data_IF_794080990445
#
_entry.id   IF_794080990445
#
_cell.length_a   1.000
_cell.length_b   1.000
_cell.length_c   1.000
_cell.angle_alpha   90.00
_cell.angle_beta   90.00
_cell.angle_gamma   90.00
#
_symmetry.space_group_name_H-M   'P 1'
#
loop_
_entity.id
_entity.type
_entity.pdbx_description
1 polymer ?
#
# COMPACT_ATOMS: atom_id res chain seq x y z
N UNK A 1 12.02 -17.47 1.29
CA UNK A 1 13.06 -16.84 0.18
C UNK A 1 11.86 -17.11 -1.36
N UNK A 2 11.82 -18.54 -1.93
CA UNK A 2 11.17 -18.70 -3.03
C UNK A 2 10.04 -17.75 -2.98
N UNK A 3 9.01 -17.83 -2.03
CA UNK A 3 7.33 -16.87 -2.43
C UNK A 3 7.55 -15.37 -1.63
N UNK A 4 9.15 -14.80 -1.43
CA UNK A 4 9.14 -13.15 -1.44
C UNK A 4 9.61 -13.27 -3.13
N UNK A 5 9.83 -13.88 -3.76
CA UNK A 5 10.64 -13.54 -4.84
C UNK A 5 9.80 -13.93 -6.32
N UNK A 6 8.70 -14.97 -5.47
CA UNK A 6 7.46 -14.87 -6.55
C UNK A 6 6.32 -13.93 -6.27
N UNK A 7 6.15 -13.07 -5.17
CA UNK A 7 5.83 -11.79 -5.16
C UNK A 7 6.18 -10.76 -5.75
N UNK A 8 7.75 -10.95 -5.96
CA UNK A 8 8.53 -9.10 -6.34
C UNK A 8 8.14 -9.70 -8.13
N UNK A 9 8.14 -10.64 -8.16
CA UNK A 9 8.47 -10.88 -9.87
C UNK A 9 7.61 -11.58 -10.96
N UNK A 10 6.53 -11.70 -9.97
CA UNK A 10 5.04 -11.75 -11.11
C UNK A 10 4.71 -12.86 -11.15
N UNK A 11 5.27 -13.87 -9.76
CA UNK A 11 4.80 -15.20 -9.97
C UNK A 11 3.61 -16.09 -10.02
N UNK A 12 2.63 -16.48 -10.65
CA UNK A 12 1.46 -16.50 -11.08
C UNK A 12 0.10 -17.36 -10.19
N UNK A 13 0.19 -16.76 -8.70
CA UNK A 13 -0.81 -16.81 -8.32
C UNK A 13 -2.44 -16.56 -9.05
N UNK A 14 -3.17 -17.24 -8.76
CA UNK A 14 -5.06 -17.48 -9.40
C UNK A 14 -5.28 -15.79 -9.27
N UNK A 15 -5.65 -15.22 -10.27
CA UNK A 15 -5.87 -14.10 -10.32
C UNK A 15 -7.48 -13.53 -10.02
N UNK A 16 -7.17 -13.29 -8.59
CA UNK A 16 -8.42 -12.55 -8.33
C UNK A 16 -8.79 -11.45 -8.62
N UNK A 17 -10.04 -10.94 -9.29
CA UNK A 17 -10.03 -9.65 -9.39
C UNK A 17 -10.58 -8.66 -8.74
N UNK A 18 -10.53 -8.72 -7.43
CA UNK A 18 -10.73 -8.17 -6.40
C UNK A 18 -9.43 -7.34 -6.10
N UNK A 19 -8.37 -8.29 -6.07
CA UNK A 19 -7.04 -8.04 -5.57
C UNK A 19 -6.35 -6.78 -6.60
N UNK A 20 -5.63 -5.95 -5.14
CA UNK A 20 -5.14 -4.82 -5.60
C UNK A 20 -3.73 -5.01 -4.69
N UNK A 21 -3.06 -5.28 -5.55
CA UNK A 21 -1.42 -5.41 -5.32
C UNK A 21 -0.65 -4.34 -5.42
N UNK A 22 -1.35 -3.29 -6.63
CA UNK A 22 -0.57 -1.89 -6.16
C UNK A 22 -0.06 -0.79 -5.74
N UNK A 23 -1.08 -0.55 -4.40
CA UNK A 23 -1.05 -0.10 -2.97
C UNK A 23 -0.05 -1.12 -2.47
N UNK A 24 0.17 -2.54 -2.49
CA UNK A 24 0.46 -3.47 -1.46
C UNK A 24 1.93 -3.90 -1.10
N UNK A 25 2.42 -4.13 -2.64
CA UNK A 25 3.58 -4.71 -2.66
C UNK A 25 4.74 -3.61 -3.76
N UNK A 26 6.09 -4.14 -3.83
CA UNK A 26 7.25 -3.71 -4.17
C UNK A 26 7.19 -4.78 -5.57
N UNK A 27 7.48 -4.27 -6.38
CA UNK A 27 7.51 -5.31 -8.33
C UNK A 27 8.73 -4.73 -8.88
N UNK A 28 9.85 -5.33 -9.83
CA UNK A 28 10.62 -4.92 -10.41
C UNK A 28 10.30 -5.74 -12.03
N UNK A 29 10.55 -4.78 -13.01
CA UNK A 29 10.49 -5.30 -14.37
C UNK A 29 9.14 -5.92 -14.51
N UNK A 30 7.97 -5.05 -14.08
CA UNK A 30 6.74 -5.65 -14.34
C UNK A 30 6.40 -5.50 -15.88
N UNK A 31 5.47 -5.87 -16.63
CA UNK A 31 4.59 -5.80 -17.60
C UNK A 31 4.17 -4.54 -18.23
N UNK A 32 4.42 -4.22 -19.32
CA UNK A 32 4.02 -3.07 -19.60
C UNK A 32 2.26 -2.74 -19.32
N UNK A 33 1.80 -3.66 -19.75
CA UNK A 33 0.27 -3.95 -19.16
C UNK A 33 -0.04 -3.53 -17.48
N UNK A 34 1.01 -3.78 -17.02
CA UNK A 34 0.97 -3.68 -15.48
C UNK A 34 1.60 -1.88 -15.16
N UNK A 35 2.31 -1.78 -15.98
CA UNK A 35 2.80 -0.26 -15.84
C UNK A 35 1.03 0.74 -16.08
N UNK A 36 0.59 0.38 -16.83
CA UNK A 36 -0.76 1.06 -17.10
C UNK A 36 -1.62 1.53 -15.74
N UNK A 37 -2.32 2.59 -15.48
CA UNK A 37 -3.26 2.56 -14.08
C UNK A 37 -4.43 2.16 -14.39
N UNK A 38 -4.37 1.00 -13.24
CA UNK A 38 -5.66 0.46 -13.16
C UNK A 38 -7.09 0.81 -12.97
N UNK A 39 -8.33 0.44 -12.94
CA UNK A 39 -9.39 1.30 -13.14
C UNK A 39 -9.67 2.01 -11.29
N UNK A 40 -9.50 3.15 -11.31
CA UNK A 40 -9.64 4.46 -10.38
C UNK A 40 -8.11 4.71 -9.89
N UNK A 41 -6.72 3.82 -10.66
CA UNK A 41 -5.45 4.56 -9.98
C UNK A 41 -6.05 5.85 -11.39
N UNK A 42 -4.65 7.00 -11.02
CA UNK A 42 -4.62 8.01 -11.66
C UNK A 42 -3.69 8.61 -11.37
N UNK A 43 -3.00 9.14 -12.54
CA UNK A 43 -1.70 9.70 -12.40
C UNK A 43 -1.78 11.20 -11.75
N UNK A 44 -0.92 11.85 -10.92
CA UNK A 44 -0.93 12.68 -10.59
C UNK A 44 -0.06 13.76 -10.77
N UNK A 45 1.35 13.45 -11.26
CA UNK A 45 2.50 13.89 -11.70
C UNK A 45 3.64 12.99 -12.49
N UNK A 46 4.15 13.62 -13.26
CA UNK A 46 5.24 12.87 -14.44
C UNK A 46 6.49 13.82 -14.17
N UNK A 47 7.35 12.98 -13.33
CA UNK A 47 8.70 14.08 -12.88
C UNK A 47 9.84 13.35 -14.54
N UNK A 48 9.98 13.74 -15.28
CA UNK A 48 10.85 13.66 -16.86
C UNK A 48 11.58 14.83 -16.74
N UNK A 49 13.46 14.72 -16.81
CA UNK A 49 14.21 13.28 -16.64
C UNK A 49 14.48 12.92 -15.58
N UNK A 50 14.28 11.79 -14.69
CA UNK A 50 14.55 10.86 -13.55
C UNK A 50 15.51 9.90 -13.73
N UNK A 51 16.49 10.37 -13.09
CA UNK A 51 17.90 9.24 -13.46
C UNK A 51 17.51 8.08 -11.71
N UNK A 52 17.29 6.62 -11.92
CA UNK A 52 17.12 5.82 -10.83
C UNK A 52 18.98 5.75 -10.22
N UNK A 53 19.25 6.15 -9.49
CA UNK A 53 20.92 6.23 -9.01
C UNK A 53 21.31 4.94 -8.13
N UNK A 54 20.04 4.40 -7.55
CA UNK A 54 20.79 3.26 -6.62
C UNK A 54 20.94 1.90 -7.77
N UNK A 55 19.78 1.11 -8.49
CA UNK A 55 20.59 0.37 -9.26
C UNK A 55 20.52 0.42 -10.74
N UNK A 56 20.11 1.46 -11.30
CA UNK A 56 20.46 1.72 -12.65
C UNK A 56 20.98 2.82 -13.07
N UNK A 57 21.84 3.26 -12.15
CA UNK A 57 22.65 4.26 -11.94
C UNK A 57 23.47 5.08 -13.15
N UNK A 58 23.52 6.13 -14.01
CA UNK A 58 23.58 6.42 -15.46
C UNK A 58 22.43 5.84 -16.43
N UNK A 59 21.58 5.60 -16.47
CA UNK A 59 20.43 5.29 -17.08
C UNK A 59 19.21 6.61 -16.34
N UNK A 60 18.71 7.06 -17.73
CA UNK A 60 17.60 8.19 -17.86
C UNK A 60 16.38 7.76 -17.94
N UNK A 61 15.28 8.09 -16.98
CA UNK A 61 13.95 7.44 -17.01
C UNK A 61 12.81 8.47 -16.58
N UNK A 62 11.55 8.14 -16.23
CA UNK A 62 10.63 8.77 -15.90
C UNK A 62 9.88 8.41 -14.82
N UNK A 63 9.68 8.96 -13.73
CA UNK A 63 8.86 8.72 -12.87
C UNK A 63 7.41 9.26 -12.55
N UNK A 64 6.75 8.23 -12.76
CA UNK A 64 4.97 8.56 -12.66
C UNK A 64 4.98 8.18 -11.07
N UNK A 65 4.04 9.31 -10.52
CA UNK A 65 3.41 9.36 -9.22
C UNK A 65 1.93 9.06 -9.64
N UNK A 66 1.06 8.15 -8.93
CA UNK A 66 -0.17 8.14 -9.14
C UNK A 66 -0.66 7.93 -7.92
N UNK A 67 -2.19 8.00 -7.62
CA UNK A 67 -3.01 8.00 -6.49
C UNK A 67 -2.28 6.56 -5.35
N UNK A 68 -2.18 5.61 -5.98
CA UNK A 68 -1.49 4.74 -5.25
C UNK A 68 -0.19 3.89 -5.04
N UNK A 69 0.73 4.56 -6.07
CA UNK A 69 2.50 3.79 -6.37
C UNK A 69 2.83 4.92 -6.87
N UNK A 70 4.36 4.66 -6.90
CA UNK A 70 5.29 5.21 -7.73
C UNK A 70 5.57 4.05 -8.82
N UNK A 71 6.52 5.10 -9.95
CA UNK A 71 6.42 3.60 -10.93
C UNK A 71 7.57 4.38 -11.61
N UNK A 72 8.41 4.63 -11.73
CA UNK A 72 9.65 4.32 -12.32
C UNK A 72 10.22 3.56 -13.69
N UNK A 73 10.09 4.09 -14.70
CA UNK A 73 10.14 3.24 -15.72
C UNK A 73 12.04 3.95 -16.64
N UNK A 74 12.97 3.17 -16.91
CA UNK A 74 14.20 3.31 -17.78
C UNK A 74 13.38 3.79 -20.02
N UNK A 75 13.89 5.06 -20.51
CA UNK A 75 14.12 5.23 -21.34
C UNK A 75 14.61 4.71 -22.68
N UNK A 76 15.70 3.52 -21.69
CA UNK A 76 16.66 2.80 -22.86
C UNK A 76 15.76 1.45 -23.66
N UNK A 77 14.80 0.99 -21.86
CA UNK A 77 14.05 0.08 -22.21
C UNK A 77 12.83 -0.01 -21.37
N UNK A 78 11.40 -0.01 -21.87
CA UNK A 78 10.92 -0.21 -20.96
C UNK A 78 10.58 -1.46 -20.03
N UNK A 79 11.09 -2.04 -20.82
CA UNK A 79 11.39 -3.67 -19.62
C UNK A 79 11.54 -3.73 -17.86
N UNK A 80 13.12 -2.94 -18.14
CA UNK A 80 13.70 -1.88 -16.55
C UNK A 80 12.59 -1.02 -16.22
N UNK A 81 12.24 -1.79 -15.18
CA UNK A 81 11.05 -0.39 -14.31
C UNK A 81 10.56 -1.07 -12.75
N UNK A 82 10.60 -0.45 -12.21
CA UNK A 82 9.77 -0.37 -10.72
C UNK A 82 8.59 -0.03 -10.47
N UNK A 83 7.81 -0.55 -9.56
CA UNK A 83 6.85 -0.58 -8.88
C UNK A 83 6.52 -0.13 -7.46
N UNK A 84 6.17 0.87 -7.10
CA UNK A 84 5.79 0.85 -5.62
C UNK A 84 5.25 1.44 -5.10
N UNK A 85 4.18 0.73 -4.35
CA UNK A 85 2.64 0.55 -3.65
C UNK A 85 3.05 1.63 -2.42
N UNK A 86 2.13 2.58 -2.14
CA UNK A 86 2.25 3.37 -1.05
C UNK A 86 2.07 2.58 0.39
N UNK A 87 1.33 1.57 0.27
CA UNK A 87 1.12 1.03 1.62
C UNK A 87 2.90 0.30 2.00
N UNK A 88 3.48 0.01 0.93
CA UNK A 88 4.85 -0.65 1.35
C UNK A 88 6.05 0.56 1.84
N UNK A 89 5.63 1.72 1.87
CA UNK A 89 6.85 2.69 2.24
C UNK A 89 6.10 3.60 3.36
N UNK A 90 7.40 3.71 4.50
CA UNK A 90 7.67 3.68 5.61
C UNK A 90 7.85 5.80 5.74
N UNK A 91 8.69 5.91 4.73
CA UNK A 91 9.08 6.96 4.77
C UNK A 91 9.68 7.61 3.07
N UNK A 92 9.10 9.06 3.23
CA UNK A 92 9.45 9.47 2.14
C UNK A 92 9.57 11.31 2.50
N UNK A 93 10.71 12.04 1.67
CA UNK A 93 11.24 13.40 2.24
C UNK A 93 12.50 14.02 1.39
N UNK A 94 13.61 14.47 1.68
CA UNK A 94 14.41 15.78 0.57
C UNK A 94 15.98 15.85 1.15
N UNK A 95 16.92 15.33 0.59
CA UNK A 95 18.47 15.90 0.56
C UNK A 95 19.28 16.01 -0.54
N UNK A 96 20.67 15.35 -0.54
CA UNK A 96 21.75 15.92 -1.31
C UNK A 96 22.67 14.21 -1.37
N UNK A 97 22.80 13.78 -3.10
CA UNK A 97 23.57 12.61 -3.54
C UNK A 97 24.59 12.93 -4.59
N UNK A 98 25.18 11.88 -5.29
CA UNK A 98 26.12 12.27 -6.13
C UNK A 98 25.39 11.53 -7.43
N UNK A 99 25.26 11.87 -8.74
CA UNK A 99 24.48 11.60 -9.90
C UNK A 99 26.16 11.17 -10.98
N UNK A 100 25.85 9.84 -11.80
CA UNK A 100 27.06 9.49 -12.84
C UNK A 100 27.00 10.31 -13.82
N UNK A 101 25.39 10.60 -14.30
CA UNK A 101 25.24 11.57 -15.82
C UNK A 101 25.87 13.12 -15.33
N UNK A 102 25.82 13.59 -14.09
CA UNK A 102 26.25 14.85 -13.51
C UNK A 102 27.38 15.44 -12.79
N UNK A 103 28.09 14.09 -12.36
CA UNK A 103 28.90 14.45 -11.36
C UNK A 103 28.62 14.84 -9.91
N UNK A 104 29.48 15.53 -8.78
CA UNK A 104 28.80 15.83 -7.55
C UNK A 104 27.84 17.18 -7.74
N UNK A 105 26.46 16.24 -7.62
CA UNK A 105 25.36 17.11 -8.11
C UNK A 105 24.18 17.01 -7.06
N UNK A 106 23.81 17.78 -6.83
CA UNK A 106 22.44 17.85 -5.87
C UNK A 106 21.45 16.63 -6.24
N UNK A 107 20.87 16.07 -5.05
CA UNK A 107 19.97 14.49 -5.68
C UNK A 107 20.06 14.09 -4.64
N UNK A 108 18.17 14.30 -4.26
CA UNK A 108 17.54 13.92 -2.72
C UNK A 108 17.33 12.79 -2.54
N UNK A 109 18.68 12.72 -1.21
CA UNK A 109 18.10 11.59 -0.26
C UNK A 109 16.97 12.26 0.78
N UNK A 110 16.72 12.14 2.06
CA UNK A 110 15.82 12.03 2.70
C UNK A 110 15.37 12.69 3.66
N UNK A 111 15.42 13.70 3.78
CA UNK A 111 14.64 14.92 4.63
C UNK A 111 14.81 16.39 4.22
N UNK A 112 14.09 17.01 4.34
CA UNK A 112 14.29 18.86 4.02
C UNK A 112 15.68 19.84 4.44
N UNK A 113 16.73 20.41 3.81
CA UNK A 113 16.12 21.81 2.88
C UNK A 113 16.99 22.18 1.78
N UNK A 114 16.69 22.11 0.38
CA UNK A 114 17.77 22.93 -0.09
C UNK A 114 19.37 22.51 -0.67
N UNK A 115 19.51 22.27 -1.44
CA UNK A 115 19.33 22.39 -2.76
C UNK A 115 19.13 21.25 -4.32
N UNK A 116 18.84 21.13 -5.61
CA UNK A 116 18.46 20.42 -6.20
C UNK A 116 18.17 18.77 -6.14
N UNK A 117 17.40 18.07 -7.35
CA UNK A 117 15.83 17.70 -6.50
C UNK A 117 16.21 15.69 -7.03
N UNK A 118 15.02 15.35 -6.26
CA UNK A 118 14.97 13.60 -6.61
C UNK A 118 13.91 12.88 -5.69
N UNK A 119 13.89 11.55 -5.29
CA UNK A 119 12.54 11.16 -4.37
C UNK A 119 13.46 9.94 -4.05
N UNK A 120 13.23 9.63 -2.28
CA UNK A 120 13.61 7.92 -1.83
C UNK A 120 12.61 7.36 -1.29
N UNK A 121 12.24 6.41 -1.28
CA UNK A 121 11.16 5.62 -0.80
C UNK A 121 11.67 4.60 -0.01
N UNK A 122 11.81 4.42 0.89
CA UNK A 122 11.96 3.53 2.39
C UNK A 122 11.11 2.42 3.01
N UNK A 123 11.39 1.45 2.38
CA UNK A 123 9.84 0.57 2.12
C UNK A 123 9.99 -0.75 3.08
N UNK A 124 9.07 -1.78 3.44
CA UNK A 124 9.42 -2.90 4.63
C UNK A 124 7.99 -3.76 3.24
N UNK A 125 8.62 -4.78 2.50
CA UNK A 125 8.26 -6.05 2.27
C UNK A 125 8.64 -7.27 2.60
N UNK A 126 7.35 -8.52 3.18
CA UNK A 126 8.04 -9.45 3.66
C UNK A 126 9.53 -9.53 5.02
N UNK A 127 9.06 -8.57 5.37
CA UNK A 127 10.19 -7.95 6.90
C UNK A 127 11.20 -7.78 6.31
N UNK A 128 11.86 -7.50 4.96
CA UNK A 128 12.92 -6.77 4.16
C UNK A 128 12.57 -5.06 4.49
N UNK A 129 13.88 -4.65 3.71
CA UNK A 129 13.88 -2.93 4.23
C UNK A 129 14.68 -2.82 2.47
N UNK A 130 13.97 -1.97 1.62
CA UNK A 130 14.81 -1.35 0.18
C UNK A 130 14.34 0.07 0.58
N UNK A 131 15.45 0.72 -0.28
CA UNK A 131 15.87 2.08 -0.68
C UNK A 131 15.74 2.37 -2.12
N UNK A 132 14.93 3.06 -2.59
CA UNK A 132 15.20 3.84 -4.13
C UNK A 132 15.80 5.37 -4.08
N UNK A 133 16.14 5.54 -4.87
CA UNK A 133 17.08 6.67 -5.10
C UNK A 133 16.40 7.47 -6.61
N UNK A 134 15.61 8.31 -7.08
CA UNK A 134 15.33 8.75 -7.87
C UNK A 134 15.45 10.70 -7.95
N UNK A 135 16.91 10.31 -8.84
CA UNK A 135 17.45 12.15 -9.09
C UNK A 135 16.43 12.95 -10.52
N UNK A 136 16.11 13.97 -10.46
CA UNK A 136 15.40 15.17 -11.28
C UNK A 136 16.73 15.33 -12.11
N UNK A 137 16.46 15.31 -13.39
CA UNK A 137 17.79 15.96 -14.30
C UNK A 137 17.48 17.32 -14.97
N UNK A 138 16.11 17.50 -14.96
CA UNK A 138 16.11 18.95 -15.07
C UNK A 138 16.05 19.93 -14.13
N UNK A 139 15.84 21.62 -14.26
CA UNK A 139 16.73 22.58 -13.24
C UNK A 139 15.36 22.81 -12.37
N UNK A 140 14.07 23.20 -13.43
CA UNK A 140 12.94 24.05 -12.82
C UNK A 140 12.13 23.29 -11.67
N UNK A 141 12.49 22.11 -11.38
CA UNK A 141 11.31 21.02 -10.89
C UNK A 141 10.74 21.08 -9.30
N UNK A 142 10.79 22.27 -8.53
CA UNK A 142 10.94 22.16 -7.19
C UNK A 142 9.67 21.87 -7.04
N UNK A 143 8.47 21.94 -7.31
CA UNK A 143 6.80 21.66 -6.80
C UNK A 143 6.73 20.29 -6.88
N UNK A 144 7.54 19.50 -7.86
CA UNK A 144 6.61 18.12 -8.02
C UNK A 144 7.02 17.06 -7.13
N UNK A 145 8.10 17.38 -6.35
CA UNK A 145 8.46 16.99 -4.96
C UNK A 145 7.53 16.94 -3.74
N UNK A 146 6.92 18.38 -4.21
CA UNK A 146 6.18 18.75 -2.31
C UNK A 146 4.49 17.90 -3.33
N UNK A 147 4.06 17.80 -4.78
CA UNK A 147 3.33 16.94 -4.69
C UNK A 147 3.03 15.69 -4.48
N UNK A 148 4.46 14.82 -4.77
CA UNK A 148 4.70 13.24 -4.18
C UNK A 148 4.35 13.22 -2.89
N UNK A 149 5.07 14.41 -2.01
CA UNK A 149 4.70 14.18 -0.60
C UNK A 149 3.78 13.82 0.06
N UNK A 150 2.72 15.52 -0.77
CA UNK A 150 0.94 15.88 -0.84
C UNK A 150 0.03 14.29 -0.84
N UNK A 151 0.54 13.50 -2.10
CA UNK A 151 -0.02 12.69 -2.49
C UNK A 151 0.02 11.52 -1.36
N UNK A 152 1.86 11.27 -1.03
CA UNK A 152 1.95 9.97 -0.13
C UNK A 152 0.76 10.25 1.04
N UNK A 153 0.77 11.67 1.72
CA UNK A 153 0.35 11.96 2.77
C UNK A 153 -1.35 11.71 2.76
N UNK A 154 -1.82 12.35 1.46
CA UNK A 154 -3.28 12.22 1.45
C UNK A 154 -3.30 10.35 0.92
N UNK A 155 -3.17 9.69 0.67
CA UNK A 155 -2.60 8.18 1.11
C UNK A 155 -2.56 7.51 2.66
N UNK A 156 -1.58 8.32 2.93
CA UNK A 156 -1.62 7.33 4.48
C UNK A 156 -2.73 8.09 5.44
N UNK A 157 -3.30 9.19 5.48
CA UNK A 157 -4.52 9.77 5.90
C UNK A 157 -5.65 9.15 5.44
N UNK A 158 -5.80 8.37 4.35
CA UNK A 158 -7.38 7.54 3.94
C UNK A 158 -7.34 6.18 3.92
N UNK A 159 -6.61 5.57 4.88
CA UNK A 159 -6.31 4.19 5.48
C UNK A 159 -7.67 3.60 5.17
N UNK A 160 -8.66 3.90 6.17
CA UNK A 160 -9.87 3.62 6.35
C UNK A 160 -10.91 3.41 5.51
N UNK A 161 -10.28 4.17 4.04
CA UNK A 161 -11.10 3.72 2.75
C UNK A 161 -10.53 2.13 2.34
N UNK A 162 -9.30 1.11 2.65
CA UNK A 162 -8.37 0.74 2.08
C UNK A 162 -8.37 -0.48 3.15
N UNK A 163 -8.37 -0.12 4.35
CA UNK A 163 -7.49 -1.31 5.49
C UNK A 163 -8.76 -1.74 6.51
N UNK A 164 -8.86 -2.89 6.70
CA UNK A 164 -10.05 -2.72 7.83
C UNK A 164 -9.23 -2.86 9.28
N UNK A 165 -10.24 -2.16 9.65
CA UNK A 165 -9.67 -1.63 11.12
C UNK A 165 -11.03 -2.30 12.04
N UNK A 166 -10.34 -2.95 13.35
CA UNK A 166 -10.91 -3.43 14.62
C UNK A 166 -10.88 -2.71 15.66
N UNK A 167 -11.75 -2.03 16.21
CA UNK A 167 -11.69 -1.03 17.41
C UNK A 167 -10.89 0.23 17.59
N UNK A 168 -11.58 0.42 16.19
CA UNK A 168 -11.40 2.16 15.71
C UNK A 168 -12.03 3.46 16.52
N UNK A 169 -11.35 4.24 16.74
CA UNK A 169 -12.21 5.74 16.92
C UNK A 169 -13.12 6.31 15.77
N UNK A 170 -13.90 5.47 15.49
CA UNK A 170 -14.80 5.90 13.96
C UNK A 170 -16.17 5.85 14.40
N UNK A 171 -16.61 5.77 15.64
CA UNK A 171 -18.25 5.84 16.28
C UNK A 171 -17.65 7.00 16.98
N UNK A 172 -18.82 8.08 17.39
CA UNK A 172 -18.90 9.06 18.20
C UNK A 172 -19.89 9.35 18.36
N UNK A 173 -20.66 9.90 19.87
CA UNK A 173 -22.06 9.81 20.32
C UNK A 173 -23.17 8.97 19.62
N UNK A 174 -22.76 7.75 19.35
CA UNK A 174 -23.65 6.69 18.83
C UNK A 174 -23.41 6.73 17.03
N UNK A 175 -23.34 7.85 16.11
CA UNK A 175 -23.00 7.93 15.13
C UNK A 175 -21.95 7.78 14.10
N UNK A 176 -22.03 7.46 13.15
CA UNK A 176 -20.65 7.01 12.53
C UNK A 176 -19.83 8.89 12.30
N UNK A 177 -18.94 8.52 12.11
CA UNK A 177 -17.73 9.94 12.07
C UNK A 177 -17.64 9.02 10.29
N UNK A 178 -18.61 9.48 9.33
CA UNK A 178 -17.91 9.63 8.13
C UNK A 178 -17.04 10.06 7.83
N UNK A 179 -15.68 9.60 6.43
CA UNK A 179 -14.80 10.14 5.70
C UNK A 179 -15.28 10.74 4.58
N UNK A 180 -14.60 11.57 3.82
CA UNK A 180 -14.90 12.85 2.90
C UNK A 180 -15.65 12.17 1.62
N UNK A 181 -15.19 11.55 1.17
CA UNK A 181 -15.90 10.93 -0.15
C UNK A 181 -17.33 9.83 0.55
N UNK A 182 -17.77 9.53 2.04
CA UNK A 182 -18.46 7.99 2.76
C UNK A 182 -19.87 8.76 2.46
N UNK A 183 -20.87 8.40 2.11
CA UNK A 183 -22.14 8.33 2.23
C UNK A 183 -22.97 7.39 2.36
N UNK A 184 -23.37 7.12 3.85
CA UNK A 184 -23.63 6.42 4.66
C UNK A 184 -25.47 5.97 3.51
N UNK A 185 -25.63 4.73 3.14
CA UNK A 185 -27.33 4.58 2.43
C UNK A 185 -28.10 4.06 3.78
N UNK A 186 -27.60 3.18 4.56
CA UNK A 186 -28.76 2.33 5.32
C UNK A 186 -27.89 2.49 6.98
N UNK A 187 -29.08 2.51 7.90
CA UNK A 187 -28.35 2.23 9.48
C UNK A 187 -29.31 0.94 9.95
N UNK A 188 -28.79 0.25 10.49
CA UNK A 188 -30.35 -1.00 11.07
C UNK A 188 -29.68 -1.61 11.93
N UNK A 189 -30.65 -1.28 12.88
CA UNK A 189 -30.61 -1.76 14.30
C UNK A 189 -30.69 -2.79 14.51
N UNK A 190 -29.83 -3.68 16.16
CA UNK A 190 -30.46 -4.83 16.31
C UNK A 190 -29.59 -5.81 15.91
N UNK A 191 -28.34 -5.46 15.55
CA UNK A 191 -27.68 -6.10 14.40
C UNK A 191 -26.80 -7.02 15.38
N UNK A 192 -26.84 -8.21 15.66
CA UNK A 192 -26.23 -9.15 16.71
C UNK A 192 -25.21 -9.44 16.06
N UNK A 193 -23.57 -9.03 16.56
CA UNK A 193 -22.41 -9.82 16.37
C UNK A 193 -22.26 -11.12 16.72
N UNK A 194 -21.96 -12.58 16.25
CA UNK A 194 -21.69 -13.97 16.39
C UNK A 194 -20.06 -14.26 17.42
N UNK A 195 -19.65 -13.13 17.03
CA UNK A 195 -17.81 -13.78 17.29
C UNK A 195 -17.34 -13.80 19.00
N UNK A 196 -18.66 -14.01 19.72
CA UNK A 196 -18.18 -14.38 21.19
C UNK A 196 -19.71 -14.79 21.81
N UNK A 197 -19.74 -15.80 22.45
CA UNK A 197 -20.48 -16.74 22.86
C UNK A 197 -21.84 -16.24 23.67
N UNK A 198 -21.69 -14.94 24.33
CA UNK A 198 -22.96 -13.92 24.12
C UNK A 198 -22.87 -13.19 23.71
N UNK A 199 -24.01 -13.13 22.25
CA UNK A 199 -24.06 -12.46 21.06
C UNK A 199 -23.50 -10.88 21.57
N UNK A 200 -23.09 -9.97 20.75
CA UNK A 200 -22.94 -8.31 21.37
C UNK A 200 -23.88 -7.96 20.11
N UNK A 201 -25.23 -7.08 21.18
CA UNK A 201 -26.05 -6.41 20.14
C UNK A 201 -25.66 -5.37 19.80
N UNK A 202 -25.64 -4.68 18.42
CA UNK A 202 -25.18 -3.14 17.58
C UNK A 202 -26.00 -2.83 16.83
N UNK A 203 -25.14 -1.93 16.01
CA UNK A 203 -25.89 -1.17 15.11
C UNK A 203 -25.28 -1.30 13.60
N UNK A 204 -25.07 -1.91 12.33
CA UNK A 204 -24.97 -1.68 11.05
C UNK A 204 -24.91 -0.23 10.88
N UNK A 205 -23.65 0.28 10.25
CA UNK A 205 -23.76 1.73 8.73
C UNK A 205 -23.72 0.70 7.79
N UNK A 206 -24.15 1.29 6.88
CA UNK A 206 -23.69 0.51 5.21
C UNK A 206 -23.50 1.75 4.56
N UNK A 207 -22.45 1.93 3.97
CA UNK A 207 -22.10 3.07 2.84
C UNK A 207 -21.64 2.82 1.41
N UNK A 208 -21.01 3.74 1.13
CA UNK A 208 -20.27 3.23 -0.89
C UNK A 208 -19.25 3.03 -0.44
N UNK A 209 -18.62 3.12 0.62
CA UNK A 209 -17.16 2.15 0.76
C UNK A 209 -16.69 1.40 1.70
N UNK A 210 -17.53 1.36 2.64
CA UNK A 210 -17.49 0.34 4.48
C UNK A 210 -19.09 -0.09 4.83
N UNK A 211 -18.48 -1.54 5.56
CA UNK A 211 -19.89 -1.64 6.62
C UNK A 211 -19.22 -1.32 7.43
N UNK A 212 -19.69 -0.56 8.70
CA UNK A 212 -19.16 -0.58 10.39
C UNK A 212 -20.53 -0.83 10.92
N UNK A 213 -20.05 -1.57 12.48
CA UNK A 213 -20.88 -2.42 13.06
C UNK A 213 -19.49 -1.98 14.38
N UNK A 214 -20.61 -1.12 14.85
CA UNK A 214 -20.67 -1.31 16.96
C UNK A 214 -21.36 -1.32 17.68
N UNK A 215 -21.07 -2.32 19.11
CA UNK A 215 -21.78 -2.89 19.96
C UNK A 215 -22.50 -1.03 20.14
N UNK A 216 -24.09 -1.63 21.13
CA UNK A 216 -24.21 -0.44 21.64
C UNK A 216 -24.40 -0.20 23.00
N UNK A 217 -23.50 -1.02 24.04
CA UNK A 217 -23.54 -0.56 25.22
C UNK A 217 -21.71 -0.83 25.00
N UNK A 218 -21.08 -0.84 24.28
CA UNK A 218 -19.80 -0.81 24.39
C UNK A 218 -18.80 0.17 22.45
N UNK A 219 -19.00 1.19 22.42
CA UNK A 219 -18.41 2.00 20.88
C UNK A 219 -17.61 1.60 20.86
N UNK A 220 -16.30 1.34 21.56
CA UNK A 220 -14.93 0.45 21.00
C UNK A 220 -14.84 -0.41 20.76
N UNK A 221 -16.06 -1.63 21.21
CA UNK A 221 -16.19 -2.73 20.32
C UNK A 221 -16.70 -2.67 18.90
N UNK A 222 -15.86 -2.67 18.21
CA UNK A 222 -16.32 -2.08 16.85
C UNK A 222 -15.38 -2.84 15.06
N UNK A 223 -16.07 -2.64 14.45
CA UNK A 223 -15.52 -3.14 13.09
C UNK A 223 -15.81 -2.06 12.32
N UNK A 224 -15.00 -1.59 11.45
CA UNK A 224 -14.98 -0.85 9.77
C UNK A 224 -14.68 -1.68 8.78
N UNK A 225 -15.22 -2.19 7.79
CA UNK A 225 -14.84 -3.25 6.77
C UNK A 225 -14.84 -2.66 5.73
N UNK A 226 -13.65 -2.27 4.85
CA UNK A 226 -14.03 -1.54 3.48
C UNK A 226 -14.41 -2.64 2.62
N UNK A 227 -15.37 -2.29 1.62
CA UNK A 227 -15.53 -3.50 0.39
C UNK A 227 -14.18 -3.90 0.00
N UNK A 228 -12.85 -2.98 -0.73
CA UNK A 228 -11.83 -3.53 -1.17
C UNK A 228 -11.28 -4.51 -0.42
N UNK A 229 -11.81 -4.77 1.26
CA UNK A 229 -10.85 -6.07 1.67
C UNK A 229 -11.78 -6.84 2.32
N UNK A 230 -13.42 -6.75 1.29
CA UNK A 230 -14.20 -7.79 1.22
C UNK A 230 -14.11 -9.46 0.24
N UNK A 231 -13.85 -10.79 0.62
CA UNK A 231 -13.52 -11.49 -0.03
C UNK A 231 -15.02 -12.43 -0.29
N UNK A 232 -15.85 -12.41 0.26
CA UNK A 232 -17.51 -12.83 0.32
C UNK A 232 -18.57 -11.99 1.32
N UNK A 233 -19.77 -11.73 0.65
CA UNK A 233 -21.16 -11.64 1.11
C UNK A 233 -21.95 -13.29 1.04
N UNK A 234 -22.05 -13.50 2.79
CA UNK A 234 -22.89 -14.98 2.08
C UNK A 234 -23.86 -14.98 3.22
N UNK A 235 -25.18 -15.63 3.29
CA UNK A 235 -25.99 -15.91 4.47
C UNK A 235 -25.58 -17.92 4.79
N UNK A 236 -25.27 -18.08 5.54
CA UNK A 236 -25.12 -19.78 6.24
C UNK A 236 -25.96 -19.71 7.79
N UNK A 237 -26.48 -20.77 7.96
CA UNK A 237 -26.52 -21.57 9.19
C UNK A 237 -25.88 -21.58 10.15
N UNK A 238 -26.39 -21.27 11.77
CA UNK A 238 -25.66 -20.98 12.76
C UNK A 238 -26.32 -21.55 13.75
N UNK A 239 -25.84 -21.46 15.04
CA UNK A 239 -26.47 -22.28 16.27
C UNK A 239 -27.75 -20.88 16.69
N UNK A 240 -27.31 -19.85 16.10
CA UNK A 240 -28.05 -18.72 16.88
C UNK A 240 -29.57 -18.41 15.48
N UNK A 241 -29.37 -19.73 14.52
CA UNK A 241 -30.24 -19.58 12.99
C UNK A 241 -29.54 -19.13 11.65
N UNK A 242 -30.04 -18.49 10.90
CA UNK A 242 -29.76 -18.23 9.78
C UNK A 242 -28.91 -17.00 9.81
N UNK A 243 -27.66 -16.28 9.44
CA UNK A 243 -26.79 -15.45 9.63
C UNK A 243 -26.10 -14.91 8.40
N UNK A 244 -25.90 -13.63 8.04
CA UNK A 244 -24.65 -12.79 7.88
C UNK A 244 -23.96 -12.89 7.39
N UNK A 245 -22.82 -13.54 7.21
CA UNK A 245 -21.74 -14.23 6.79
C UNK A 245 -20.54 -12.72 6.22
N UNK A 246 -19.65 -12.13 6.56
CA UNK A 246 -18.97 -11.25 5.57
C UNK A 246 -17.19 -11.71 5.81
N UNK A 247 -16.62 -12.35 4.86
CA UNK A 247 -15.57 -13.04 4.77
C UNK A 247 -14.29 -11.88 4.21
N UNK A 248 -13.08 -11.75 4.53
CA UNK A 248 -12.08 -11.05 4.23
C UNK A 248 -11.10 -11.29 3.14
N UNK A 249 -10.71 -10.55 2.46
CA UNK A 249 -9.02 -11.18 2.22
C UNK A 249 -8.35 -11.89 2.82
N UNK A 250 -7.02 -12.50 2.50
CA UNK A 250 -6.34 -13.33 3.63
C UNK A 250 -5.14 -11.98 3.90
N UNK A 251 -5.14 -11.31 3.15
CA UNK A 251 -4.24 -10.13 3.36
C UNK A 251 -4.53 -9.08 4.61
N UNK A 252 -6.03 -8.78 4.52
CA UNK A 252 -6.58 -8.32 5.63
C UNK A 252 -7.01 -9.11 6.79
N UNK A 253 -5.85 -10.60 7.15
CA UNK A 253 -5.99 -11.35 8.13
C UNK A 253 -7.22 -12.89 8.19
N UNK A 254 -7.99 -12.60 6.71
CA UNK A 254 -9.05 -13.77 6.64
C UNK A 254 -9.94 -14.02 7.77
N UNK A 255 -10.49 -13.12 8.07
CA UNK A 255 -11.74 -12.71 8.97
C UNK A 255 -12.89 -13.25 8.62
N UNK A 256 -13.68 -13.98 9.39
CA UNK A 256 -14.99 -14.38 9.40
C UNK A 256 -16.11 -13.70 10.01
N UNK A 257 -16.87 -12.56 9.82
CA UNK A 257 -17.53 -11.66 10.78
C UNK A 257 -18.77 -12.24 10.61
N UNK A 258 -19.43 -13.28 11.49
CA UNK A 258 -20.69 -13.45 11.57
C UNK A 258 -21.31 -12.28 12.48
N UNK A 259 -22.44 -11.99 12.05
CA UNK A 259 -24.09 -11.57 12.20
C UNK A 259 -25.46 -11.75 12.08
N UNK A 260 -26.08 -11.83 12.91
CA UNK A 260 -27.70 -12.16 13.13
C UNK A 260 -28.25 -10.74 13.29
N UNK A 261 -29.32 -10.87 12.15
CA UNK A 261 -30.52 -9.97 11.85
C UNK A 261 -31.52 -10.30 11.86
N UNK A 262 -32.45 -9.92 13.12
CA UNK A 262 -34.43 -10.10 12.73
C UNK A 262 -34.73 -8.91 12.64
N UNK A 263 -35.88 -8.92 11.92
CA UNK A 263 -36.39 -10.45 11.30
C UNK A 263 -35.60 -10.32 10.25
N UNK A 264 -36.40 -11.92 9.76
CA UNK A 264 -35.75 -12.22 8.35
C UNK A 264 -35.46 -11.68 6.58
N UNK A 265 -36.82 -10.57 6.67
CA UNK A 265 -36.83 -9.83 5.78
C UNK A 265 -35.75 -8.86 5.83
N UNK A 266 -35.27 -8.38 6.93
CA UNK A 266 -34.30 -7.07 7.23
C UNK A 266 -32.63 -7.94 6.96
N UNK A 267 -32.77 -9.10 7.43
CA UNK A 267 -31.24 -9.97 6.94
C UNK A 267 -31.41 -9.90 5.37
N UNK A 268 -32.21 -10.68 4.96
CA UNK A 268 -32.26 -10.58 3.23
C UNK A 268 -31.96 -9.30 2.60
N UNK A 269 -32.56 -8.16 3.58
CA UNK A 269 -32.26 -6.98 2.38
C UNK A 269 -30.71 -6.38 2.97
N UNK A 270 -30.13 -6.58 4.23
CA UNK A 270 -28.69 -6.35 4.28
C UNK A 270 -27.89 -6.76 3.92
N UNK A 271 -28.19 -8.43 3.49
CA UNK A 271 -27.30 -8.89 2.22
C UNK A 271 -27.31 -8.40 0.69
N UNK A 272 -28.54 -8.25 0.28
CA UNK A 272 -28.86 -8.07 -0.74
C UNK A 272 -27.95 -6.15 -0.90
N UNK A 273 -28.18 -5.91 -0.25
CA UNK A 273 -27.67 -4.38 0.06
C UNK A 273 -26.22 -4.35 -0.43
N UNK A 274 -25.85 -4.83 0.82
CA UNK A 274 -24.09 -5.18 0.80
C UNK A 274 -23.35 -5.59 -0.31
N UNK A 275 -24.24 -6.76 -0.88
CA UNK A 275 -23.71 -7.52 -1.67
C UNK A 275 -23.71 -6.91 -3.07
N UNK A 276 -24.57 -5.60 -2.86
CA UNK A 276 -24.93 -4.90 -4.63
C UNK A 276 -24.04 -3.60 -4.23
N UNK A 277 -23.78 -3.25 -3.36
CA UNK A 277 -22.38 -2.14 -3.04
C UNK A 277 -21.43 -2.68 -3.26
N UNK A 278 -21.28 -3.73 -2.87
CA UNK A 278 -19.57 -4.30 -3.06
C UNK A 278 -19.34 -4.71 -4.60
N UNK A 279 -20.26 -5.49 -5.36
CA UNK A 279 -20.53 -5.43 -6.74
C UNK A 279 -20.10 -4.13 -7.58
N UNK A 280 -20.74 -2.90 -7.04
CA UNK A 280 -20.40 -1.90 -7.58
C UNK A 280 -19.55 -1.28 -7.16
N UNK A 281 -18.92 -1.07 -5.82
CA UNK A 281 -17.38 -0.54 -5.48
C UNK A 281 -16.56 -1.24 -6.20
N UNK A 282 -16.48 -2.41 -6.44
CA UNK A 282 -15.40 -3.40 -7.32
C UNK A 282 -14.89 -3.11 -8.77
N UNK A 283 -16.43 -2.22 -9.28
CA UNK A 283 -16.32 -1.88 -10.43
C UNK A 283 -15.09 -0.61 -10.52
N UNK A 284 -15.14 0.59 -9.59
CA UNK A 284 -14.80 1.28 -9.67
C UNK A 284 -14.45 1.76 -7.85
N UNK A 285 -13.19 1.93 -7.56
CA UNK A 285 -13.38 1.80 -5.91
C UNK A 285 -12.98 3.06 -5.81
N UNK A 286 -13.64 3.69 -4.79
CA UNK A 286 -13.20 4.74 -4.25
C UNK A 286 -11.67 4.33 -3.12
N UNK A 287 -10.54 4.45 -3.40
CA UNK A 287 -9.46 4.56 -2.98
C UNK A 287 -9.18 5.89 -1.43
N UNK A 288 -9.62 6.58 -1.51
CA UNK A 288 -10.23 8.30 -0.44
C UNK A 288 -8.85 8.79 -0.70
N UNK A 289 -7.87 8.65 -1.85
CA UNK A 289 -6.72 9.00 -1.97
C UNK A 289 -7.04 11.18 -2.79
N UNK A 290 -7.66 11.72 -2.02
CA UNK A 290 -8.36 13.58 -2.27
C UNK A 290 -6.54 13.72 -2.44
N UNK A 291 -6.42 14.54 -3.63
CA UNK A 291 -4.76 15.67 -3.51
C UNK A 291 -5.14 16.33 -5.29
N UNK A 292 -5.43 17.82 -4.83
CA UNK A 292 -5.44 18.42 -5.84
C UNK A 292 -3.72 19.05 -6.08
N UNK A 293 -3.36 18.60 -7.35
CA UNK A 293 -1.88 19.26 -7.44
C UNK A 293 -2.20 20.74 -7.92
N UNK A 294 -1.03 21.33 -8.47
CA UNK A 294 -1.11 22.99 -8.64
C UNK A 294 -2.07 23.00 -9.86
N UNK A 295 -3.02 23.80 -9.70
CA UNK A 295 -4.04 24.20 -11.33
C UNK A 295 -3.20 24.79 -12.35
N UNK A 296 -2.06 24.77 -12.81
CA UNK A 296 -0.87 24.76 -13.99
C UNK A 296 -0.30 23.40 -14.57
N UNK A 297 -0.95 22.36 -14.40
CA UNK A 297 -0.69 21.43 -14.42
C UNK A 297 -1.61 20.66 -15.68
N UNK A 298 -1.10 19.75 -16.39
CA UNK A 298 -1.55 19.57 -18.01
C UNK A 298 -2.42 18.36 -17.37
N UNK A 299 -3.71 18.14 -17.97
CA UNK A 299 -4.12 16.67 -17.95
C UNK A 299 -3.58 15.49 -18.39
N UNK A 300 -2.92 14.88 -17.30
CA UNK A 300 -2.08 13.22 -17.87
C UNK A 300 -2.92 12.66 -18.28
N UNK A 301 -3.33 12.45 -18.82
CA UNK A 301 -4.50 11.28 -19.88
C UNK A 301 -4.57 10.11 -20.04
N UNK A 302 -2.81 9.99 -20.53
CA UNK A 302 -1.89 8.22 -20.82
C UNK A 302 -1.05 8.21 -20.71
N UNK A 303 -0.74 7.05 -19.77
CA UNK A 303 0.65 6.67 -19.98
C UNK A 303 1.13 6.72 -21.66
N UNK A 304 2.30 7.43 -21.55
CA UNK A 304 2.95 7.66 -23.30
C UNK A 304 4.22 8.19 -23.34
N UNK A 305 5.08 6.42 -22.83
CA UNK A 305 6.08 6.43 -23.03
C UNK A 305 6.49 6.03 -24.86
N UNK A 306 7.74 6.88 -25.12
CA UNK A 306 8.30 6.46 -26.13
C UNK A 306 8.77 5.20 -26.71
N UNK A 307 8.40 4.65 -27.54
CA UNK A 307 9.04 3.34 -27.97
C UNK A 307 10.95 3.87 -28.25
N UNK A 308 11.41 2.81 -27.52
CA UNK A 308 12.88 2.63 -28.07
C UNK A 308 13.18 1.56 -29.19
N UNK A 309 14.40 1.53 -29.78
CA UNK A 309 14.76 0.64 -30.19
C UNK A 309 15.77 -1.14 -29.67
N UNK A 310 15.90 -0.42 -28.30
CA UNK A 310 16.37 -1.48 -27.46
C UNK A 310 15.19 -2.18 -26.80
N UNK A 311 14.13 -2.23 -27.09
CA UNK A 311 12.75 -3.24 -26.46
C UNK A 311 12.95 -4.14 -26.97
N UNK A 312 13.80 -4.73 -27.79
CA UNK A 312 13.40 -6.02 -28.48
C UNK A 312 14.17 -7.03 -27.77
N UNK A 313 15.39 -7.15 -26.88
CA UNK A 313 15.93 -8.33 -26.40
C UNK A 313 15.47 -8.57 -25.27
N UNK A 314 15.75 -10.18 -24.87
CA UNK A 314 14.84 -10.83 -23.69
C UNK A 314 16.13 -11.35 -23.06
N UNK A 315 16.01 -10.44 -21.38
CA UNK A 315 16.76 -10.42 -20.55
C UNK A 315 16.92 -12.16 -20.00
N UNK A 316 17.31 -12.82 -19.50
CA UNK A 316 16.81 -13.81 -18.85
C UNK A 316 16.22 -13.95 -17.51
N UNK A 317 16.43 -14.91 -17.02
CA UNK A 317 15.87 -14.94 -15.69
C UNK A 317 16.63 -14.63 -14.50
N UNK A 318 17.94 -15.18 -14.54
CA UNK A 318 19.04 -15.05 -13.97
C UNK A 318 19.72 -14.06 -13.10
N UNK A 319 19.86 -13.00 -14.26
CA UNK A 319 20.42 -11.32 -13.42
C UNK A 319 19.19 -10.65 -12.57
N UNK A 320 18.24 -11.05 -12.60
CA UNK A 320 16.83 -10.92 -11.49
C UNK A 320 17.42 -10.63 -10.06
N UNK A 321 18.37 -11.61 -9.62
CA UNK A 321 18.90 -11.87 -8.11
C UNK A 321 19.44 -10.64 -7.90
N UNK A 322 20.38 -10.23 -8.93
CA UNK A 322 21.78 -9.30 -8.34
C UNK A 322 20.99 -8.10 -8.27
N UNK A 323 19.83 -7.70 -9.39
CA UNK A 323 19.09 -6.41 -9.31
C UNK A 323 18.05 -6.26 -7.83
N UNK A 324 17.69 -6.94 -7.29
CA UNK A 324 17.19 -6.74 -5.87
C UNK A 324 17.99 -6.60 -5.03
N UNK A 325 19.09 -7.53 -4.77
CA UNK A 325 19.79 -6.99 -4.30
C UNK A 325 20.38 -5.62 -4.00
N UNK A 326 21.24 -4.83 -5.05
CA UNK A 326 21.19 -3.68 -4.80
C UNK A 326 19.94 -2.59 -4.03
N UNK A 327 19.25 -3.07 -4.07
CA UNK A 327 17.79 -1.93 -3.60
C UNK A 327 18.13 -2.02 -1.80
N UNK A 328 18.27 -3.25 -1.23
CA UNK A 328 18.29 -3.30 0.45
C UNK A 328 19.15 -1.84 1.04
N UNK A 329 18.31 -1.71 1.83
CA UNK A 329 19.03 -0.90 2.78
C UNK A 329 20.38 -0.85 3.93
N UNK A 330 19.83 -2.23 4.44
CA UNK A 330 21.47 -2.75 4.54
C UNK A 330 22.01 -3.59 3.60
N UNK A 331 23.25 -2.90 3.23
CA UNK A 331 23.37 -4.16 2.09
C UNK A 331 24.16 -5.38 2.65
N UNK A 332 24.23 -5.59 3.44
CA UNK A 332 25.00 -6.88 4.17
C UNK A 332 24.22 -7.58 5.20
N UNK A 333 22.72 -7.09 5.50
CA UNK A 333 21.53 -7.97 6.30
C UNK A 333 20.69 -8.40 5.52
N UNK A 334 20.53 -9.36 4.98
CA UNK A 334 19.11 -9.81 4.21
C UNK A 334 17.95 -10.26 5.22
N UNK A 335 18.14 -10.25 5.84
CA UNK A 335 16.72 -10.35 7.78
C UNK A 335 17.41 -10.28 8.90
N UNK A 336 16.46 -9.45 9.42
CA UNK A 336 16.30 -9.18 10.92
C UNK A 336 16.62 -10.99 11.45
N UNK A 337 17.53 -11.11 12.83
CA UNK A 337 17.30 -12.53 13.14
C UNK A 337 16.00 -12.26 14.86
N UNK A 338 15.91 -13.51 15.20
CA UNK A 338 15.33 -13.68 16.43
C UNK A 338 15.51 -12.19 17.58
N UNK A 339 14.48 -11.43 18.11
CA UNK A 339 14.38 -11.01 19.24
C UNK A 339 14.87 -11.83 20.37
N UNK A 340 15.82 -11.72 21.40
CA UNK A 340 16.15 -11.92 22.74
C UNK A 340 16.37 -11.41 23.70
N UNK A 341 16.41 -11.39 24.99
CA UNK A 341 16.20 -10.79 25.91
C UNK A 341 17.72 -10.64 26.59
N UNK A 342 18.57 -9.41 26.47
CA UNK A 342 19.98 -9.48 26.71
C UNK A 342 19.47 -8.93 28.41
N UNK A 343 20.68 -9.87 29.60
CA UNK A 343 20.36 -9.03 30.69
C UNK A 343 21.27 -7.73 30.99
N UNK A 344 22.43 -7.53 30.47
CA UNK A 344 23.07 -6.27 30.41
C UNK A 344 22.77 -5.17 30.52
N UNK A 345 21.80 -5.14 29.16
CA UNK A 345 20.85 -4.03 29.11
C UNK A 345 19.52 -3.86 29.46
N UNK A 346 19.56 -4.86 29.71
CA UNK A 346 17.95 -4.94 30.36
C UNK A 346 16.67 -4.67 29.25
N UNK A 347 17.62 -5.27 27.91
CA UNK A 347 16.69 -4.57 26.60
C UNK A 347 16.02 -6.27 25.84
N UNK A 348 15.09 -6.29 25.38
CA UNK A 348 14.74 -6.70 23.91
C UNK A 348 16.13 -6.49 22.82
N UNK A 349 16.67 -7.47 22.23
CA UNK A 349 17.92 -7.45 21.36
C UNK A 349 17.64 -7.96 20.32
N UNK A 350 18.19 -7.78 18.87
CA UNK A 350 18.11 -8.83 18.02
C UNK A 350 19.62 -9.97 18.57
N UNK A 351 19.49 -11.26 17.84
CA UNK A 351 20.36 -12.17 18.53
C UNK A 351 21.92 -11.79 18.00
N UNK A 352 22.49 -11.76 18.74
CA UNK A 352 23.50 -11.82 18.05
C UNK A 352 24.21 -12.51 17.17
N UNK A 353 25.64 -12.46 16.53
CA UNK A 353 26.19 -13.65 15.57
C UNK A 353 26.99 -14.27 16.52
N UNK A 354 27.34 -15.93 16.51
CA UNK A 354 27.84 -16.28 16.95
C UNK A 354 29.17 -16.08 17.05
N UNK A 355 29.97 -16.03 18.83
CA UNK A 355 31.15 -15.42 19.07
C UNK A 355 30.97 -14.14 19.27
N UNK A 356 30.55 -13.61 19.08
CA UNK A 356 30.11 -11.73 19.24
C UNK A 356 29.11 -11.44 20.48
N UNK A 357 29.68 -11.08 21.27
CA UNK A 357 28.94 -10.21 22.77
C UNK A 357 28.64 -8.44 22.67
N UNK A 358 27.89 -7.69 23.47
CA UNK A 358 27.28 -6.29 23.00
C UNK A 358 28.46 -5.59 23.85
N UNK A 359 29.67 -5.77 24.22
CA UNK A 359 30.48 -5.22 25.02
C UNK A 359 31.59 -4.84 23.55
N UNK A 360 31.94 -6.10 22.46
CA UNK A 360 32.52 -6.22 21.33
C UNK A 360 31.71 -5.21 20.33
N UNK A 361 30.95 -4.86 20.63
CA UNK A 361 30.13 -4.22 19.13
C UNK A 361 29.88 -2.72 19.88
N UNK A 362 29.98 -2.60 21.25
CA UNK A 362 29.77 -1.32 21.78
C UNK A 362 31.46 -0.81 22.17
N UNK A 363 32.40 -1.08 22.15
CA UNK A 363 33.93 -0.75 21.96
C UNK A 363 34.63 -0.45 21.18
N UNK A 364 34.90 0.62 20.67
CA UNK A 364 35.17 1.23 19.16
C UNK A 364 37.37 0.81 19.60
N UNK A 365 37.48 0.37 18.85
CA UNK A 365 39.06 0.03 18.59
C UNK A 365 39.21 1.15 17.69
#
# INVERSE_FOLDING_TARGET
MQSVMDGLFGGSTSFDPGYTWHDREIRFDISVKDLDCRTSEEIIEIIDPVEDTKGNNGDQGELHATNLRLIWVSKKTKRTNISIGYNCVTAVNVKEADSRIKGKTQAVYVMTKYSNQAVYVMTKYSNQRFEFIFTALAKTNSGMFQTLLGTFKAYDNSRLYRDLKLRGAFIQDRELKLLPLEQTYSRVNGVMNLSSEQGNLGTFFISNVRVVWFANLAEGFNVSLPYLQMKAVRLRESKFGLALVLETTPQSGGYVLGFRVDPKETLDYVYKEISSLWQVYSKAPIFGVEYVASPNQENFSSFKISESEEDVEVADAEDRGDLLATYYADATKGADRDPIYNVDLGLAVEQLKEGVTIDQLWSVL
#
